data_IF_484403527656
#
_entry.id   IF_484403527656
#
_cell.length_a   1.000
_cell.length_b   1.000
_cell.length_c   1.000
_cell.angle_alpha   90.00
_cell.angle_beta   90.00
_cell.angle_gamma   90.00
#
_symmetry.space_group_name_H-M   'P 1'
#
loop_
_entity.id
_entity.type
_entity.pdbx_description
1 polymer ?
#
# COMPACT_ATOMS: atom_id res chain seq x y z
N UNK A 1 2.43 -11.44 -16.35
CA UNK A 1 1.95 -10.94 -14.95
C UNK A 1 3.19 -10.67 -14.05
N UNK A 2 2.72 -9.35 -13.81
CA UNK A 2 4.26 -8.80 -13.16
C UNK A 2 4.47 -9.48 -11.40
N UNK A 3 5.14 -9.68 -11.21
CA UNK A 3 5.22 -10.68 -10.16
C UNK A 3 5.31 -9.25 -8.84
N UNK A 4 4.81 -8.90 -7.93
CA UNK A 4 5.43 -8.51 -6.78
C UNK A 4 6.44 -8.09 -6.76
N UNK A 5 6.96 -9.39 -6.44
CA UNK A 5 8.90 -9.66 -5.95
C UNK A 5 9.78 -9.10 -6.72
N UNK A 6 9.97 -8.60 -7.84
CA UNK A 6 10.43 -8.36 -9.17
C UNK A 6 9.93 -6.83 -9.56
N UNK A 7 9.06 -6.04 -8.54
CA UNK A 7 9.04 -4.84 -8.68
C UNK A 7 9.35 -3.79 -7.83
N UNK A 8 10.45 -3.11 -8.39
CA UNK A 8 10.86 -2.30 -6.95
C UNK A 8 10.85 -0.69 -7.12
N UNK A 9 10.10 -0.23 -7.88
CA UNK A 9 9.15 1.10 -7.94
C UNK A 9 8.44 1.02 -9.44
N UNK A 10 7.50 1.87 -8.85
CA UNK A 10 6.53 2.52 -10.11
C UNK A 10 6.99 4.23 -10.81
N UNK A 11 6.79 3.76 -11.79
CA UNK A 11 7.36 5.50 -12.75
C UNK A 11 6.21 5.48 -13.38
N UNK A 12 5.41 6.64 -13.66
CA UNK A 12 4.32 6.89 -14.21
C UNK A 12 4.33 8.32 -15.32
N UNK A 13 3.64 7.92 -16.86
CA UNK A 13 3.77 9.77 -17.28
C UNK A 13 2.52 10.28 -16.95
N UNK A 14 1.37 9.75 -16.25
CA UNK A 14 0.24 10.21 -16.06
C UNK A 14 -0.25 9.46 -14.60
N UNK A 15 -0.93 10.19 -14.39
CA UNK A 15 -1.83 10.10 -13.03
C UNK A 15 -1.50 10.71 -11.48
N UNK A 16 -2.38 10.45 -10.95
CA UNK A 16 -2.63 11.61 -9.16
C UNK A 16 -2.29 10.44 -8.21
N UNK A 17 -2.49 11.28 -7.49
CA UNK A 17 -2.33 10.20 -5.70
C UNK A 17 -3.43 9.06 -5.28
N UNK A 18 -4.63 9.31 -6.39
CA UNK A 18 -5.79 8.44 -6.31
C UNK A 18 -5.65 7.39 -7.79
N UNK A 19 -4.61 7.47 -8.53
CA UNK A 19 -4.51 6.59 -9.35
C UNK A 19 -4.22 5.24 -9.11
N UNK A 20 -4.97 3.86 -10.00
CA UNK A 20 -4.54 2.49 -9.77
C UNK A 20 -2.87 2.65 -9.46
N UNK A 21 -1.96 2.87 -10.09
CA UNK A 21 -0.68 2.92 -10.10
C UNK A 21 -0.16 3.19 -8.44
N UNK A 22 -0.51 4.29 -8.08
CA UNK A 22 -0.42 5.21 -7.02
C UNK A 22 -1.50 4.03 -5.56
N UNK A 23 -1.99 3.70 -5.70
CA UNK A 23 -2.81 2.58 -4.80
C UNK A 23 -1.97 1.10 -5.00
N UNK A 24 -1.56 0.76 -6.02
CA UNK A 24 -0.81 -0.32 -6.16
C UNK A 24 0.64 -0.20 -5.70
N UNK A 25 1.16 0.68 -5.60
CA UNK A 25 2.42 1.23 -4.87
C UNK A 25 2.32 1.20 -3.63
N UNK A 26 1.02 1.74 -2.74
CA UNK A 26 1.27 2.16 -1.69
C UNK A 26 0.71 0.26 -0.86
N UNK A 27 -0.13 -0.34 -2.11
CA UNK A 27 -0.54 -1.46 -1.32
C UNK A 27 1.08 -2.50 -1.10
N UNK A 28 1.87 -2.45 -2.13
CA UNK A 28 3.03 -3.02 -1.82
C UNK A 28 4.40 -2.61 -1.47
N UNK A 29 4.38 -1.23 -0.75
CA UNK A 29 4.92 -0.39 -0.19
C UNK A 29 6.31 0.09 -0.61
N UNK A 30 6.30 0.06 -1.83
CA UNK A 30 7.34 0.57 -2.78
C UNK A 30 7.46 1.99 -3.04
N UNK A 31 8.49 2.68 -3.98
CA UNK A 31 8.17 3.98 -4.23
C UNK A 31 7.63 4.29 -5.14
N UNK A 32 6.94 5.38 -5.29
CA UNK A 32 6.39 5.64 -6.90
C UNK A 32 6.45 6.83 -7.09
N UNK A 33 6.76 7.23 -8.53
CA UNK A 33 6.82 8.84 -8.68
C UNK A 33 5.94 9.02 -10.37
N UNK A 34 4.69 10.22 -9.77
CA UNK A 34 3.72 9.77 -11.09
C UNK A 34 3.48 11.08 -11.95
N UNK A 35 3.22 10.82 -12.98
CA UNK A 35 3.38 12.14 -13.70
C UNK A 35 4.58 12.91 -14.27
N UNK A 36 5.62 12.21 -14.70
CA UNK A 36 6.81 12.40 -15.05
C UNK A 36 6.83 12.38 -16.46
N UNK A 37 6.90 13.84 -17.22
CA UNK A 37 6.57 13.57 -18.30
C UNK A 37 7.62 13.03 -19.49
N UNK A 38 6.79 12.34 -20.10
CA UNK A 38 8.21 11.58 -21.57
C UNK A 38 8.76 10.81 -21.34
N UNK A 39 8.39 9.61 -19.70
CA UNK A 39 9.63 8.95 -19.34
C UNK A 39 9.56 7.83 -20.47
N UNK A 40 8.49 7.22 -20.57
CA UNK A 40 8.54 5.81 -21.60
C UNK A 40 9.63 6.16 -22.73
N UNK A 41 9.85 7.44 -23.18
CA UNK A 41 10.70 7.60 -24.21
C UNK A 41 12.36 7.74 -23.58
N UNK A 42 12.52 8.31 -22.84
CA UNK A 42 13.36 8.79 -21.86
C UNK A 42 14.41 7.57 -21.17
N UNK A 43 13.54 6.82 -20.44
CA UNK A 43 13.93 5.18 -20.28
C UNK A 43 14.06 4.30 -20.87
N UNK A 44 14.97 3.25 -21.13
CA UNK A 44 15.20 2.72 -21.92
C UNK A 44 15.44 1.25 -21.04
N UNK A 45 15.41 -0.48 -21.52
CA UNK A 45 15.13 -1.84 -20.99
C UNK A 45 16.94 -1.76 -20.46
N UNK A 46 17.05 -2.61 -18.98
CA UNK A 46 18.64 -2.40 -18.58
C UNK A 46 19.01 -1.39 -18.13
N UNK A 47 18.86 -0.02 -17.72
CA UNK A 47 19.09 0.88 -17.42
C UNK A 47 19.10 1.22 -15.89
N UNK A 48 20.32 1.23 -15.12
CA UNK A 48 19.91 1.75 -14.07
C UNK A 48 19.22 2.83 -13.72
N UNK A 49 18.17 3.11 -12.98
CA UNK A 49 17.51 4.27 -12.21
C UNK A 49 17.19 4.21 -10.56
N UNK A 50 17.56 5.43 -9.85
CA UNK A 50 17.00 5.78 -8.90
C UNK A 50 15.15 6.11 -8.38
N UNK A 51 14.95 5.82 -7.78
CA UNK A 51 13.37 6.30 -7.20
C UNK A 51 13.35 6.34 -6.42
N UNK A 52 12.92 8.01 -5.72
CA UNK A 52 12.77 8.61 -4.73
C UNK A 52 10.87 8.67 -4.32
N UNK A 53 10.48 8.03 -4.12
CA UNK A 53 8.82 8.10 -3.84
C UNK A 53 8.26 9.07 -2.77
N UNK A 54 9.56 9.51 -1.86
CA UNK A 54 9.00 10.73 -0.52
C UNK A 54 9.56 12.06 -1.03
N UNK A 55 10.22 12.14 -2.10
CA UNK A 55 10.76 13.53 -2.58
C UNK A 55 10.05 13.44 -3.85
N UNK A 56 9.67 12.24 -4.58
CA UNK A 56 8.99 12.70 -6.52
C UNK A 56 10.30 13.03 -7.00
N UNK A 57 11.27 12.02 -6.49
CA UNK A 57 12.58 12.32 -7.55
C UNK A 57 13.06 10.74 -8.48
N UNK A 58 13.40 11.12 -9.83
CA UNK A 58 13.96 10.50 -10.54
C UNK A 58 14.97 9.86 -11.26
N UNK A 59 16.12 9.69 -10.92
CA UNK A 59 17.16 9.74 -11.61
C UNK A 59 17.61 8.43 -12.86
N UNK A 60 17.70 8.85 -13.88
CA UNK A 60 18.15 7.84 -14.90
C UNK A 60 19.69 8.02 -14.96
N UNK A 61 20.50 6.54 -14.93
CA UNK A 61 21.80 6.70 -15.13
C UNK A 61 22.02 7.44 -13.55
N UNK A 62 22.19 7.17 -12.33
CA UNK A 62 22.22 8.19 -11.70
C UNK A 62 24.02 8.03 -11.41
N UNK A 63 24.53 9.45 -11.10
CA UNK A 63 26.17 8.63 -11.24
C UNK A 63 26.48 8.28 -9.70
N UNK A 64 27.96 7.72 -9.38
CA UNK A 64 28.02 7.22 -8.26
C UNK A 64 27.94 8.05 -7.13
N UNK A 65 28.02 9.26 -7.13
CA UNK A 65 27.72 9.83 -5.81
C UNK A 65 26.02 10.22 -5.50
N UNK A 66 25.33 10.69 -6.29
CA UNK A 66 23.89 10.27 -6.38
C UNK A 66 23.30 8.72 -5.76
N UNK A 67 23.78 8.04 -6.10
CA UNK A 67 23.70 6.60 -6.13
C UNK A 67 24.13 6.31 -4.34
N UNK A 68 24.81 6.42 -4.17
CA UNK A 68 25.40 6.89 -2.82
C UNK A 68 24.10 7.09 -1.70
N UNK A 69 23.95 8.11 -2.37
CA UNK A 69 23.02 9.10 -1.34
C UNK A 69 21.69 8.22 -1.17
N UNK A 70 21.29 7.74 -2.67
CA UNK A 70 19.94 6.97 -2.63
C UNK A 70 19.61 5.90 -1.49
N UNK A 71 20.88 4.67 -1.98
CA UNK A 71 21.26 3.68 -1.20
C UNK A 71 21.08 3.72 0.47
N UNK A 72 22.06 5.31 0.92
CA UNK A 72 21.98 5.79 2.57
C UNK A 72 20.71 6.09 2.70
N UNK A 73 19.82 6.89 2.01
CA UNK A 73 18.74 7.04 2.15
C UNK A 73 17.82 5.63 2.56
N UNK A 74 17.57 4.44 1.59
CA UNK A 74 16.63 3.62 1.19
C UNK A 74 17.48 2.75 2.62
N UNK A 75 18.83 2.79 3.01
CA UNK A 75 18.96 2.43 4.33
C UNK A 75 18.23 2.65 5.60
N UNK A 76 18.36 4.34 5.74
CA UNK A 76 17.36 4.83 6.89
C UNK A 76 16.17 4.67 6.52
N UNK A 77 15.06 4.48 5.43
CA UNK A 77 13.76 4.19 5.42
C UNK A 77 13.88 2.54 6.24
N UNK A 78 14.09 2.05 5.66
CA UNK A 78 14.22 0.23 6.18
C UNK A 78 14.38 0.60 7.51
N UNK A 79 15.20 0.73 8.22
CA UNK A 79 15.95 1.08 9.46
C UNK A 79 14.63 1.43 10.38
N UNK A 80 14.19 2.68 9.86
CA UNK A 80 13.09 3.17 10.56
C UNK A 80 12.03 2.58 10.39
N UNK A 81 11.65 1.75 9.46
CA UNK A 81 10.48 1.14 9.41
C UNK A 81 10.55 -0.25 10.42
N UNK A 82 11.73 -1.07 10.36
CA UNK A 82 12.16 -2.08 10.86
C UNK A 82 11.68 -1.35 12.58
N UNK A 83 12.30 -0.67 13.09
CA UNK A 83 12.12 0.24 14.32
C UNK A 83 10.48 0.15 14.80
N UNK A 84 10.08 1.25 13.76
CA UNK A 84 8.45 1.40 14.03
C UNK A 84 7.20 0.18 14.14
N UNK A 85 8.02 -1.33 13.28
CA UNK A 85 7.36 -2.44 13.08
C UNK A 85 7.60 -2.94 14.39
N UNK A 86 8.90 -2.87 15.34
CA UNK A 86 8.89 -3.57 16.91
C UNK A 86 8.30 -2.56 17.62
N UNK A 87 8.56 -1.64 17.89
CA UNK A 87 7.39 -0.82 18.64
C UNK A 87 6.21 -0.83 18.66
N UNK A 88 5.04 -1.18 17.15
CA UNK A 88 4.32 -1.87 16.72
C UNK A 88 3.25 -2.94 17.46
N UNK A 89 3.86 -3.62 17.96
CA UNK A 89 3.59 -4.61 18.41
C UNK A 89 3.24 -4.33 20.18
N UNK A 90 3.30 -3.56 20.64
CA UNK A 90 2.91 -3.17 21.81
C UNK A 90 1.75 -2.07 22.21
N UNK A 91 1.16 -2.01 23.02
CA UNK A 91 -0.18 -1.04 23.29
C UNK A 91 0.10 0.31 23.08
N UNK A 92 -0.59 0.93 22.06
CA UNK A 92 -0.53 2.31 22.34
C UNK A 92 -1.05 3.25 23.12
N UNK A 93 0.17 3.85 24.38
CA UNK A 93 -0.51 4.20 25.54
C UNK A 93 0.66 5.94 25.48
N UNK A 94 -0.33 6.87 25.75
CA UNK A 94 -0.20 8.47 25.97
C UNK A 94 0.56 8.41 27.21
N UNK A 95 1.40 9.51 27.40
CA UNK A 95 2.47 9.81 28.72
C UNK A 95 1.12 9.89 29.62
N UNK A 96 0.11 10.30 30.02
CA UNK A 96 -0.97 10.05 30.88
C UNK A 96 -1.14 8.45 31.50
N UNK A 97 -0.70 7.81 30.61
CA UNK A 97 -0.71 6.47 30.95
C UNK A 97 -2.34 5.51 30.70
N UNK A 98 -2.92 6.54 29.77
CA UNK A 98 -4.09 6.38 29.00
C UNK A 98 -3.81 5.43 28.16
N UNK A 99 -4.46 4.08 27.80
CA UNK A 99 -4.41 3.27 26.32
C UNK A 99 -5.39 3.61 25.66
N UNK A 100 -5.07 4.00 24.32
CA UNK A 100 -5.64 4.47 22.81
C UNK A 100 -5.62 3.39 22.06
N UNK A 101 -6.73 2.82 22.16
CA UNK A 101 -6.75 1.55 21.08
C UNK A 101 -6.58 2.24 19.32
N UNK A 102 -6.00 1.05 18.54
CA UNK A 102 -5.28 1.35 17.32
C UNK A 102 -6.33 0.45 16.41
N UNK A 103 -7.11 1.26 15.35
CA UNK A 103 -7.81 0.77 14.64
C UNK A 103 -7.82 0.68 13.02
N UNK A 104 -7.23 -0.92 12.60
CA UNK A 104 -6.57 -0.74 11.46
C UNK A 104 -7.70 -0.30 10.33
N UNK A 105 -7.27 0.28 9.35
CA UNK A 105 -8.12 0.47 7.99
C UNK A 105 -7.53 -0.34 6.87
N UNK A 106 -8.09 -1.56 6.58
CA UNK A 106 -8.05 -2.79 5.69
C UNK A 106 -8.68 -2.39 4.29
N UNK A 107 -7.54 -3.02 3.57
CA UNK A 107 -8.10 -3.01 1.90
C UNK A 107 -7.98 -4.41 1.34
N UNK A 108 -7.78 -5.35 2.18
CA UNK A 108 -7.29 -6.64 1.91
C UNK A 108 -7.99 -7.60 3.06
N UNK A 109 -8.35 -8.99 2.81
CA UNK A 109 -9.04 -9.78 3.99
C UNK A 109 -7.94 -10.74 4.56
N UNK A 110 -6.20 -9.91 3.47
CA UNK A 110 -5.34 -11.50 3.96
C UNK A 110 -4.49 -10.59 4.77
N UNK A 111 -4.25 -12.17 6.06
CA UNK A 111 -4.00 -11.26 7.60
C UNK A 111 -2.32 -10.93 6.90
N UNK A 112 -2.14 -9.55 7.85
CA UNK A 112 -0.94 -9.40 7.16
C UNK A 112 -0.12 -8.89 8.95
N UNK A 113 0.99 -8.30 9.43
CA UNK A 113 1.52 -7.44 10.83
C UNK A 113 0.78 -6.53 11.03
N UNK A 114 0.06 -5.70 10.52
CA UNK A 114 -0.82 -4.94 10.32
C UNK A 114 -1.81 -5.35 11.69
N UNK A 115 -2.90 -6.95 11.05
CA UNK A 115 -4.04 -7.12 11.39
C UNK A 115 -3.51 -7.79 12.92
N UNK A 116 -2.04 -8.12 13.11
CA UNK A 116 -1.73 -8.93 14.26
C UNK A 116 -1.38 -7.54 15.77
N UNK A 117 -0.77 -6.60 14.99
CA UNK A 117 -0.56 -5.11 16.00
C UNK A 117 -1.99 -4.32 16.06
N UNK A 118 -2.86 -4.61 15.58
CA UNK A 118 -4.22 -3.92 15.78
C UNK A 118 -4.94 -4.10 17.35
N UNK A 119 -5.55 -3.13 17.53
CA UNK A 119 -6.71 -3.58 18.67
C UNK A 119 -8.08 -4.13 17.81
N UNK A 120 -8.71 -3.52 16.57
CA UNK A 120 -9.64 -3.78 15.97
C UNK A 120 -9.26 -3.80 14.50
N UNK A 121 -10.26 -3.88 13.81
CA UNK A 121 -10.39 -3.62 12.34
C UNK A 121 -11.73 -2.42 12.20
N UNK A 122 -11.49 -0.99 12.00
CA UNK A 122 -11.92 -0.10 12.26
C UNK A 122 -12.39 0.36 10.99
N UNK A 123 -12.13 -0.28 9.92
CA UNK A 123 -12.85 -0.58 8.58
C UNK A 123 -12.14 -0.91 7.69
N UNK A 124 -13.13 -1.85 7.35
CA UNK A 124 -12.82 -2.94 6.19
C UNK A 124 -13.11 -2.26 4.84
N UNK A 125 -12.53 -1.49 3.69
CA UNK A 125 -13.17 -1.33 2.67
C UNK A 125 -13.24 -2.10 1.49
N UNK A 126 -15.02 -2.44 1.24
CA UNK A 126 -15.29 -3.80 0.35
C UNK A 126 -14.88 -2.81 -0.83
N UNK A 127 -14.91 -1.78 -1.13
CA UNK A 127 -14.55 -1.40 -3.01
C UNK A 127 -13.51 -2.36 -3.51
N UNK A 128 -12.39 -2.43 -2.82
CA UNK A 128 -11.47 -3.56 -3.62
C UNK A 128 -11.94 -4.77 -4.06
N UNK A 129 -12.83 -5.05 -3.39
CA UNK A 129 -13.82 -6.37 -3.64
C UNK A 129 -14.00 -6.09 -4.92
N UNK A 130 -14.93 -5.23 -5.29
CA UNK A 130 -15.42 -4.51 -6.76
C UNK A 130 -14.64 -4.46 -7.90
N UNK A 131 -13.97 -3.70 -7.61
CA UNK A 131 -12.94 -3.23 -8.53
C UNK A 131 -12.03 -4.05 -9.21
N UNK A 132 -11.42 -5.34 -8.39
CA UNK A 132 -10.40 -6.20 -8.95
C UNK A 132 -11.47 -7.09 -9.27
N UNK A 133 -12.79 -7.04 -9.68
CA UNK A 133 -13.52 -8.16 -10.07
C UNK A 133 -13.78 -8.05 -11.84
N UNK A 134 -13.96 -8.81 -12.49
CA UNK A 134 -14.43 -8.04 -13.80
C UNK A 134 -15.92 -8.19 -13.90
N UNK A 135 -16.84 -9.05 -13.34
CA UNK A 135 -18.45 -9.07 -13.21
C UNK A 135 -18.31 -8.67 -11.79
N UNK A 136 -19.84 -8.06 -11.66
CA UNK A 136 -19.95 -7.97 -10.12
C UNK A 136 -20.35 -8.87 -8.81
N UNK A 137 -19.48 -8.98 -7.91
CA UNK A 137 -19.43 -10.25 -7.39
C UNK A 137 -20.43 -10.72 -6.64
N UNK A 138 -20.73 -12.00 -6.70
CA UNK A 138 -21.61 -12.83 -6.25
C UNK A 138 -21.80 -12.72 -4.78
N UNK A 139 -22.92 -13.23 -4.11
CA UNK A 139 -22.75 -13.24 -2.34
C UNK A 139 -21.89 -14.57 -1.87
N UNK A 140 -21.32 -15.58 -2.27
CA UNK A 140 -20.82 -16.37 -2.11
C UNK A 140 -18.91 -15.89 -2.48
N UNK A 141 -18.96 -15.21 -3.28
CA UNK A 141 -17.64 -14.43 -3.23
C UNK A 141 -17.21 -13.46 -1.72
N UNK A 142 -18.18 -12.53 -1.68
CA UNK A 142 -18.42 -11.40 -1.20
C UNK A 142 -18.51 -12.11 0.48
N UNK A 143 -18.68 -13.88 0.89
CA UNK A 143 -18.90 -14.41 1.89
C UNK A 143 -17.68 -14.55 2.12
N UNK A 144 -16.95 -15.13 1.29
CA UNK A 144 -15.27 -16.14 1.28
C UNK A 144 -14.74 -14.94 2.13
N UNK A 145 -14.79 -13.48 1.49
CA UNK A 145 -13.76 -12.57 1.32
C UNK A 145 -14.10 -12.18 2.87
N UNK A 146 -15.69 -12.12 3.19
CA UNK A 146 -15.50 -11.52 4.96
C UNK A 146 -15.09 -12.39 5.86
N UNK A 147 -15.53 -13.95 5.60
CA UNK A 147 -15.16 -14.72 6.60
C UNK A 147 -13.81 -15.13 6.42
N UNK A 148 -12.70 -14.63 5.44
CA UNK A 148 -11.20 -14.63 5.53
C UNK A 148 -10.68 -13.36 6.72
N UNK A 149 -11.42 -11.89 6.54
CA UNK A 149 -11.04 -11.07 7.08
C UNK A 149 -12.04 -11.62 8.88
N UNK A 150 -12.51 -12.00 9.34
CA UNK A 150 -13.29 -12.30 10.52
C UNK A 150 -12.34 -13.17 11.21
N UNK A 151 -11.81 -14.14 10.24
CA UNK A 151 -10.75 -15.64 10.81
C UNK A 151 -9.28 -14.51 10.95
N UNK A 152 -9.24 -14.10 10.10
CA UNK A 152 -7.53 -13.34 10.54
C UNK A 152 -7.93 -12.09 11.66
N UNK A 153 -9.06 -11.56 11.53
CA UNK A 153 -9.19 -10.75 13.03
C UNK A 153 -9.34 -11.20 14.20
N UNK A 154 -8.91 -12.88 14.54
CA UNK A 154 -8.89 -13.28 15.73
C UNK A 154 -9.58 -13.18 16.84
N UNK A 155 -10.89 -12.91 16.31
CA UNK A 155 -11.87 -12.21 17.36
C UNK A 155 -12.16 -10.64 17.78
N UNK A 156 -11.22 -10.39 17.13
CA UNK A 156 -11.11 -8.97 17.33
C UNK A 156 -12.72 -8.03 16.63
N UNK A 157 -12.81 -6.95 17.42
CA UNK A 157 -13.83 -5.91 16.34
C UNK A 157 -13.76 -5.81 15.42
N UNK A 158 -14.72 -5.97 13.96
CA UNK A 158 -14.48 -6.05 12.55
C UNK A 158 -15.81 -5.06 12.06
N UNK A 159 -15.17 -3.69 11.80
CA UNK A 159 -15.99 -2.84 11.12
C UNK A 159 -16.06 -2.87 9.73
N UNK A 160 -17.48 -2.87 8.87
CA UNK A 160 -17.09 -3.71 7.32
C UNK A 160 -18.15 -2.37 6.42
N UNK A 161 -17.58 -1.75 5.96
CA UNK A 161 -18.18 -0.80 5.22
C UNK A 161 -19.11 -1.23 3.91
N UNK A 162 -20.00 -0.77 3.38
CA UNK A 162 -21.10 -1.55 2.36
C UNK A 162 -20.41 -0.73 0.89
N UNK A 163 -20.45 -1.04 -0.34
CA UNK A 163 -20.15 -0.60 -1.13
C UNK A 163 -20.41 1.06 -1.09
N UNK A 164 -19.25 1.75 -1.43
CA UNK A 164 -19.54 2.70 -1.60
C UNK A 164 -18.65 3.42 -2.99
N UNK A 165 -19.37 3.15 -3.81
CA UNK A 165 -18.70 3.82 -5.34
C UNK A 165 -19.50 4.65 -5.68
N UNK A 166 -18.52 5.67 -6.37
CA UNK A 166 -19.36 7.04 -6.54
C UNK A 166 -17.81 8.17 -6.84
N UNK A 167 -18.25 9.17 -7.67
CA UNK A 167 -17.34 10.43 -7.67
C UNK A 167 -16.68 10.05 -8.80
N UNK A 168 -14.99 9.72 -8.13
CA UNK A 168 -13.99 9.51 -9.12
C UNK A 168 -13.98 7.66 -9.12
N UNK A 169 -14.50 6.86 -8.72
CA UNK A 169 -14.30 5.58 -8.53
C UNK A 169 -15.53 4.94 -9.47
N UNK A 170 -14.96 4.31 -10.78
CA UNK A 170 -15.62 3.70 -12.25
C UNK A 170 -15.83 2.21 -11.62
N UNK A 171 -16.74 1.20 -11.81
CA UNK A 171 -16.49 -0.20 -11.64
C UNK A 171 -16.66 -0.85 -13.90
N UNK A 172 -15.57 -1.60 -13.81
CA UNK A 172 -15.82 -2.38 -15.48
C UNK A 172 -17.15 -2.50 -15.92
N UNK A 173 -17.94 -2.35 -14.94
CA UNK A 173 -19.04 -3.59 -15.71
C UNK A 173 -20.63 -2.37 -14.96
#
# INVERSE_FOLDING_TARGET
>A
SMRRENVLAIVTEAGGETSHSAILARSFGIPAVLGVKDIASLAADGQLCAVDGENGCLWLEPDAETLAICKAQKHGFLRRRAMLAENAAGPAVLISGEKIDIGLNAGSAAPDAAMESCDFVGLFRTEFLYMNSADLPGEEAQYQVYRSLIRAAGGKMVTIRTLDIGGDKTLPY
#
